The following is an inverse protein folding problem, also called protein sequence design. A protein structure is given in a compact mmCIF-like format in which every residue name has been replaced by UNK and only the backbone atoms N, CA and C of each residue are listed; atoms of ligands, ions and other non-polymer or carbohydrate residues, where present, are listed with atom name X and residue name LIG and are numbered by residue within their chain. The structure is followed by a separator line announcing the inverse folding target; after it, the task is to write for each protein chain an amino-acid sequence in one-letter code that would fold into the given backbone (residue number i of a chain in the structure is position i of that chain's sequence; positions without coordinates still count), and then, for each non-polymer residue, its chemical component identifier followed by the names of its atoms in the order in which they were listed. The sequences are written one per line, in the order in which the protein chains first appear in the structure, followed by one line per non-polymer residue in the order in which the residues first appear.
data_IF_823624647091
#
_entry.id   IF_823624647091
#
_cell.length_a   1.000
_cell.length_b   1.000
_cell.length_c   1.000
_cell.angle_alpha   90.00
_cell.angle_beta   90.00
_cell.angle_gamma   90.00
#
_symmetry.space_group_name_H-M   'P 1'
#
loop_
_entity.id
_entity.type
_entity.pdbx_description
1 polymer ?
#
# COMPACT_ATOMS: atom_id res chain seq x y z
N UNK A 1 27.81 3.42 -3.86
CA UNK A 1 26.85 3.40 -5.26
C UNK A 1 27.66 4.23 -6.11
N UNK A 2 27.78 3.93 -7.91
CA UNK A 2 28.07 5.04 -8.53
C UNK A 2 27.03 5.60 -9.14
N UNK A 3 27.04 6.96 -9.51
CA UNK A 3 25.94 8.07 -9.16
C UNK A 3 26.48 8.68 -10.98
N UNK A 4 25.98 8.66 -11.69
CA UNK A 4 26.24 9.52 -13.05
C UNK A 4 25.47 11.37 -12.58
N UNK A 5 26.28 11.59 -12.54
CA UNK A 5 26.79 13.07 -12.46
C UNK A 5 25.92 13.90 -13.17
N UNK A 6 25.24 13.88 -14.68
CA UNK A 6 24.50 14.55 -14.91
C UNK A 6 23.46 13.78 -15.70
N UNK A 7 23.35 12.75 -14.96
CA UNK A 7 21.67 12.15 -15.60
C UNK A 7 20.47 13.01 -15.67
N UNK A 8 19.68 12.61 -16.67
CA UNK A 8 18.87 13.69 -16.71
C UNK A 8 17.49 12.72 -15.94
N UNK A 9 17.42 11.59 -15.37
CA UNK A 9 16.31 10.92 -15.20
C UNK A 9 16.37 10.53 -13.79
N UNK A 10 15.27 10.27 -13.39
CA UNK A 10 15.42 9.65 -11.66
C UNK A 10 15.96 8.20 -12.23
N UNK A 11 16.38 7.35 -11.16
CA UNK A 11 16.69 5.76 -11.35
C UNK A 11 15.35 5.61 -10.75
N UNK A 12 15.11 4.19 -11.42
CA UNK A 12 14.03 3.56 -11.11
C UNK A 12 13.84 2.88 -9.96
N UNK A 13 15.05 2.41 -9.15
CA UNK A 13 15.50 2.59 -8.36
C UNK A 13 15.36 3.44 -6.85
N UNK A 14 15.42 4.67 -7.31
CA UNK A 14 15.34 6.10 -6.41
C UNK A 14 17.07 6.34 -5.87
N UNK A 15 17.50 5.54 -5.78
CA UNK A 15 19.12 5.81 -5.71
C UNK A 15 19.68 6.84 -7.07
N UNK A 16 20.08 7.69 -5.93
CA UNK A 16 21.35 9.12 -6.41
C UNK A 16 20.66 10.38 -6.73
N UNK A 17 19.41 10.06 -5.64
CA UNK A 17 18.22 10.56 -5.94
C UNK A 17 18.68 12.19 -4.86
N UNK A 18 19.62 11.55 -3.77
CA UNK A 18 20.53 12.95 -2.82
C UNK A 18 21.95 12.23 -2.87
N UNK A 19 22.39 13.00 -3.74
CA UNK A 19 23.83 13.09 -3.90
C UNK A 19 25.09 12.51 -2.80
N UNK A 20 24.83 13.39 -2.07
CA UNK A 20 25.63 12.91 -0.99
C UNK A 20 25.28 11.51 0.12
N UNK A 21 24.28 10.97 -0.12
CA UNK A 21 23.84 10.02 0.69
C UNK A 21 22.68 9.38 -0.85
N UNK A 22 23.49 8.46 -1.70
CA UNK A 22 23.01 8.33 -2.65
C UNK A 22 21.64 6.87 -2.19
N UNK A 23 21.36 6.88 -1.01
CA UNK A 23 20.60 5.12 -0.98
C UNK A 23 19.26 5.75 -0.26
N UNK A 24 19.49 7.32 0.05
CA UNK A 24 18.03 7.68 1.13
C UNK A 24 16.91 7.84 -0.26
N UNK A 25 16.09 7.13 0.29
CA UNK A 25 14.98 7.30 -0.31
C UNK A 25 14.47 6.34 -1.42
N UNK A 26 16.17 5.28 -1.79
CA UNK A 26 15.68 4.25 -2.55
C UNK A 26 14.94 2.83 -2.24
N UNK A 27 14.60 2.26 -3.05
CA UNK A 27 13.54 0.92 -2.69
C UNK A 27 14.60 -0.20 -2.23
N UNK A 28 13.49 -1.09 -1.37
CA UNK A 28 14.24 -2.24 -0.71
C UNK A 28 15.28 -1.77 0.46
N UNK A 29 15.17 -1.07 0.76
CA UNK A 29 15.43 -0.11 2.57
C UNK A 29 14.56 -0.24 3.60
N UNK A 30 15.71 0.26 4.49
CA UNK A 30 14.97 0.16 5.97
C UNK A 30 13.65 1.21 6.12
N UNK A 31 12.69 1.63 6.91
CA UNK A 31 11.83 2.38 6.32
C UNK A 31 12.63 3.58 7.47
N UNK A 32 12.64 4.43 7.67
CA UNK A 32 13.12 5.55 8.22
C UNK A 32 12.06 5.54 9.81
N UNK A 33 13.22 5.58 10.91
CA UNK A 33 12.71 6.05 12.22
C UNK A 33 11.62 6.98 12.46
N UNK A 34 10.59 6.90 12.34
CA UNK A 34 9.57 8.59 13.00
C UNK A 34 9.54 8.29 14.44
N UNK A 35 9.59 7.40 14.95
CA UNK A 35 10.10 7.26 16.36
C UNK A 35 10.52 5.93 17.01
N UNK A 36 10.96 6.55 18.19
CA UNK A 36 11.92 5.13 19.09
C UNK A 36 10.91 3.79 18.44
N UNK A 37 11.50 2.82 18.31
CA UNK A 37 10.57 1.46 17.92
C UNK A 37 10.57 0.91 19.41
N UNK A 38 9.31 0.24 19.39
CA UNK A 38 8.97 -0.66 20.74
C UNK A 38 8.44 -1.73 20.87
N UNK A 39 9.67 -2.69 21.03
CA UNK A 39 8.98 -4.22 20.63
C UNK A 39 9.12 -5.04 22.49
N UNK A 40 8.64 -5.89 22.41
CA UNK A 40 8.30 -6.65 23.63
C UNK A 40 9.65 -6.88 24.35
N UNK A 41 10.65 -7.68 23.63
CA UNK A 41 12.48 -7.46 24.14
C UNK A 41 13.34 -6.59 24.07
N UNK A 42 12.59 -5.39 23.61
CA UNK A 42 13.17 -4.39 23.09
C UNK A 42 14.04 -4.77 22.06
N UNK A 43 13.69 -5.34 20.76
CA UNK A 43 14.52 -6.32 19.54
C UNK A 43 13.69 -6.05 18.39
N UNK A 44 13.23 -7.06 18.60
CA UNK A 44 12.24 -7.63 17.31
C UNK A 44 11.11 -8.40 18.17
N UNK A 45 10.72 -8.95 19.17
CA UNK A 45 9.06 -9.87 19.50
C UNK A 45 8.62 -8.27 19.63
N UNK A 46 6.97 -8.45 18.82
CA UNK A 46 5.95 -7.40 18.84
C UNK A 46 5.25 -7.85 20.26
N UNK A 47 4.82 -6.71 21.01
CA UNK A 47 3.60 -6.95 21.83
C UNK A 47 3.06 -7.66 21.88
N UNK A 48 2.86 -8.52 22.50
CA UNK A 48 1.66 -9.61 22.84
C UNK A 48 1.83 -11.05 22.13
N UNK A 49 3.55 -11.28 21.65
CA UNK A 49 3.38 -12.19 21.14
C UNK A 49 4.22 -12.95 22.63
N UNK A 50 4.96 -13.05 23.33
CA UNK A 50 5.43 -13.76 24.61
C UNK A 50 4.31 -13.78 25.37
N UNK A 51 3.45 -15.45 25.87
CA UNK A 51 2.63 -15.91 26.52
C UNK A 51 3.06 -16.44 27.79
N UNK A 52 4.29 -16.56 28.77
CA UNK A 52 4.45 -16.90 29.78
C UNK A 52 5.54 -15.74 31.08
N UNK A 53 4.60 -15.94 32.27
CA UNK A 53 5.11 -16.02 33.48
C UNK A 53 5.86 -14.78 33.99
N UNK A 54 5.47 -13.69 34.90
CA UNK A 54 6.10 -13.12 35.78
C UNK A 54 7.04 -11.76 35.81
N UNK A 55 6.25 -11.36 35.89
CA UNK A 55 6.74 -9.92 36.83
C UNK A 55 8.64 -9.40 36.83
N UNK A 56 9.06 -9.66 35.70
CA UNK A 56 10.06 -9.20 35.49
C UNK A 56 10.67 -9.08 33.80
N UNK A 57 10.16 -7.94 33.39
CA UNK A 57 11.04 -6.71 33.33
C UNK A 57 10.50 -5.32 33.05
N UNK A 58 10.69 -4.36 33.56
CA UNK A 58 9.81 -2.99 33.42
C UNK A 58 8.91 -2.93 34.71
N UNK A 59 9.34 -2.04 35.54
CA UNK A 59 7.71 -1.29 36.28
C UNK A 59 7.09 -0.51 35.81
N UNK A 60 7.05 -0.64 34.71
CA UNK A 60 6.19 0.37 33.70
C UNK A 60 4.83 -0.06 32.96
N UNK A 61 3.71 0.01 33.58
CA UNK A 61 2.46 -0.35 33.11
C UNK A 61 2.40 -1.87 33.11
N UNK A 62 1.60 -2.74 33.55
CA UNK A 62 1.12 -4.01 33.62
C UNK A 62 -0.34 -3.69 32.44
N UNK A 63 -0.44 -3.50 31.38
CA UNK A 63 -1.41 -3.60 30.37
C UNK A 63 -1.03 -5.59 29.49
N UNK A 64 -1.37 -6.52 29.90
CA UNK A 64 -1.58 -7.31 29.14
C UNK A 64 -1.87 -6.54 27.29
N UNK A 65 -1.35 -6.51 26.54
CA UNK A 65 -1.84 -5.67 24.66
C UNK A 65 -3.35 -6.54 25.06
N UNK A 66 -4.31 -5.20 24.53
CA UNK A 66 -5.59 -5.83 24.05
C UNK A 66 -5.74 -6.61 23.06
N UNK A 67 -6.29 -7.57 23.07
CA UNK A 67 -6.50 -8.47 21.97
C UNK A 67 -7.12 -7.21 20.58
N UNK A 68 -6.61 -7.20 19.58
CA UNK A 68 -6.92 -6.33 18.53
C UNK A 68 -8.20 -6.91 18.16
N UNK A 69 -8.82 -8.27 17.90
CA UNK A 69 -10.00 -8.03 17.20
C UNK A 69 -11.16 -8.01 18.03
N UNK A 70 -10.66 -7.89 19.94
CA UNK A 70 -12.08 -7.21 20.69
C UNK A 70 -11.66 -5.91 20.33
N UNK A 71 -10.74 -5.17 19.90
CA UNK A 71 -11.30 -3.96 20.27
C UNK A 71 -11.42 -3.15 18.82
N UNK A 72 -11.35 -3.86 17.42
CA UNK A 72 -12.13 -3.60 16.29
C UNK A 72 -13.53 -4.21 16.52
N UNK A 73 -14.16 -5.55 17.28
CA UNK A 73 -15.43 -5.66 17.42
C UNK A 73 -16.04 -4.44 18.33
N UNK A 74 -15.84 -4.07 19.05
CA UNK A 74 -16.20 -3.00 19.97
C UNK A 74 -16.42 -1.59 19.45
N UNK A 75 -15.25 -1.28 18.98
CA UNK A 75 -15.25 0.07 18.47
C UNK A 75 -15.00 0.17 16.79
N UNK A 76 -15.04 -0.67 15.91
CA UNK A 76 -15.11 -0.57 14.33
C UNK A 76 -16.12 -0.79 14.28
N UNK A 77 -17.02 -1.56 15.02
CA UNK A 77 -18.06 -2.49 14.55
C UNK A 77 -19.12 -1.37 14.56
N UNK A 78 -19.99 -1.01 13.48
CA UNK A 78 -21.22 -0.31 13.29
C UNK A 78 -22.41 -1.26 12.12
N UNK A 79 -23.37 -0.43 12.55
CA UNK A 79 -24.02 -1.56 11.15
C UNK A 79 -24.80 -0.50 9.98
N UNK A 80 -24.57 -0.99 9.18
CA UNK A 80 -24.75 -0.57 7.43
C UNK A 80 -25.67 0.95 7.63
N UNK A 81 -26.60 0.66 8.26
CA UNK A 81 -27.91 1.66 8.54
C UNK A 81 -27.49 3.61 9.40
N UNK A 82 -25.95 3.16 10.13
CA UNK A 82 -25.09 4.15 10.86
C UNK A 82 -24.23 4.99 10.00
N UNK A 83 -24.37 4.10 8.81
CA UNK A 83 -23.08 4.98 7.87
C UNK A 83 -23.07 6.38 7.60
N UNK A 84 -22.14 7.16 7.56
CA UNK A 84 -22.19 8.61 7.85
C UNK A 84 -21.81 8.99 6.38
N UNK A 85 -22.15 9.35 5.04
CA UNK A 85 -21.59 9.80 3.76
C UNK A 85 -20.76 11.62 4.27
N UNK A 86 -19.53 11.54 3.54
CA UNK A 86 -18.63 12.91 3.57
C UNK A 86 -19.27 13.71 2.32
N UNK A 87 -20.32 14.74 2.44
CA UNK A 87 -20.98 15.41 1.71
C UNK A 87 -19.74 16.19 1.20
N UNK A 88 -18.80 16.65 1.73
CA UNK A 88 -17.46 17.65 0.82
C UNK A 88 -16.40 16.69 0.23
N UNK A 89 -16.59 15.40 0.22
CA UNK A 89 -15.24 14.26 -0.20
C UNK A 89 -15.67 13.47 -1.21
N UNK A 90 -15.61 13.30 -2.50
CA UNK A 90 -15.95 12.34 -3.50
C UNK A 90 -14.99 11.29 -2.97
N UNK A 91 -15.49 9.86 -4.05
CA UNK A 91 -14.58 8.59 -3.31
C UNK A 91 -13.29 8.84 -3.93
N UNK A 92 -13.16 9.84 -5.16
CA UNK A 92 -11.53 10.11 -5.75
C UNK A 92 -10.83 10.96 -4.98
N UNK A 93 -11.16 11.23 -3.90
CA UNK A 93 -10.70 11.72 -2.62
C UNK A 93 -9.59 10.49 -1.80
N UNK A 94 -10.70 8.96 -1.68
CA UNK A 94 -10.12 8.04 -0.84
C UNK A 94 -8.86 7.06 -1.80
N UNK A 95 -9.71 7.00 -3.25
CA UNK A 95 -9.22 6.58 -4.07
C UNK A 95 -7.71 7.03 -4.70
N UNK A 96 -7.32 8.20 -4.26
CA UNK A 96 -6.33 8.99 -4.76
C UNK A 96 -5.44 8.56 -3.60
N UNK A 97 -5.72 8.85 -2.52
CA UNK A 97 -5.18 8.36 -1.36
C UNK A 97 -4.50 6.74 -1.26
N UNK A 98 -5.28 6.30 -1.64
CA UNK A 98 -4.71 4.75 -1.85
C UNK A 98 -4.00 4.83 -3.05
N UNK A 99 -3.81 5.28 -4.03
CA UNK A 99 -2.70 5.01 -4.83
C UNK A 99 -1.64 5.50 -5.00
N UNK A 100 -1.69 6.67 -3.83
CA UNK A 100 -0.61 7.50 -3.75
C UNK A 100 0.59 6.57 -2.51
N UNK A 101 -0.56 6.07 -1.64
CA UNK A 101 0.33 5.10 -0.72
C UNK A 101 0.92 4.35 -1.19
N UNK A 102 0.42 3.37 -2.39
CA UNK A 102 1.05 2.20 -3.36
C UNK A 102 2.60 3.19 -4.06
N UNK A 103 2.38 4.15 -4.05
CA UNK A 103 3.69 5.21 -4.39
C UNK A 103 4.81 5.44 -3.66
N UNK A 104 4.47 5.17 -2.55
CA UNK A 104 5.48 5.53 -1.36
C UNK A 104 5.73 4.47 -0.12
N UNK A 105 5.05 3.88 0.04
CA UNK A 105 5.48 2.53 0.57
C UNK A 105 4.62 0.91 0.38
N UNK A 106 5.34 0.20 0.50
CA UNK A 106 5.25 -1.44 0.58
C UNK A 106 6.01 -2.01 1.43
N UNK A 107 5.15 -2.58 2.52
CA UNK A 107 6.42 -3.99 3.66
C UNK A 107 6.09 -5.16 3.01
N UNK A 108 6.78 -5.86 2.28
CA UNK A 108 6.51 -7.58 1.93
C UNK A 108 6.54 -8.18 3.05
N UNK A 109 5.81 -8.86 3.05
CA UNK A 109 5.32 -9.70 4.01
C UNK A 109 6.77 -11.10 3.70
N UNK A 110 7.25 -11.57 5.17
CA UNK A 110 8.41 -12.59 5.43
C UNK A 110 7.61 -13.28 4.86
N UNK A 111 7.83 -14.19 3.86
CA UNK A 111 7.72 -15.05 3.11
C UNK A 111 7.97 -16.69 3.72
N UNK A 112 6.65 -17.22 3.95
CA UNK A 112 6.70 -18.40 4.77
C UNK A 112 7.24 -19.36 3.98
N UNK A 113 8.64 -19.21 3.90
CA UNK A 113 9.41 -20.70 3.15
C UNK A 113 9.27 -21.69 3.81
N UNK A 114 8.31 -21.94 4.85
CA UNK A 114 8.57 -22.25 6.06
C UNK A 114 7.58 -23.92 5.77
N UNK A 115 7.08 -24.37 4.84
CA UNK A 115 6.32 -25.34 4.38
C UNK A 115 6.91 -26.84 4.35
N UNK A 116 8.52 -26.15 3.46
CA UNK A 116 9.62 -27.14 2.92
C UNK A 116 10.38 -27.67 4.20
N UNK A 117 10.64 -26.85 5.05
CA UNK A 117 11.42 -27.08 6.07
C UNK A 117 10.74 -27.29 7.63
N UNK A 118 9.49 -27.97 7.43
CA UNK A 118 8.64 -28.63 8.39
C UNK A 118 8.77 -27.49 9.47
N UNK A 119 8.51 -26.04 9.37
CA UNK A 119 8.27 -25.38 10.53
C UNK A 119 6.52 -24.65 10.30
N UNK A 120 6.61 -24.18 10.87
CA UNK A 120 4.67 -23.93 11.08
C UNK A 120 3.88 -22.62 9.71
N UNK A 121 3.42 -23.30 8.87
CA UNK A 121 2.38 -22.26 7.93
C UNK A 121 1.45 -21.60 8.45
N UNK A 122 1.85 -20.38 8.59
CA UNK A 122 0.83 -19.11 9.18
C UNK A 122 -0.27 -19.04 8.31
N UNK A 123 -0.48 -19.84 7.00
CA UNK A 123 -2.33 -19.64 7.18
C UNK A 123 -2.98 -20.54 7.44
N UNK A 124 -2.44 -21.87 8.28
CA UNK A 124 -2.87 -22.96 8.81
C UNK A 124 -2.31 -23.11 10.63
N UNK A 125 -1.28 -22.50 10.89
CA UNK A 125 -1.06 -22.48 12.29
C UNK A 125 -1.45 -21.58 13.38
N UNK A 126 -1.59 -22.20 14.47
CA UNK A 126 -2.02 -21.08 15.38
C UNK A 126 -0.88 -20.45 16.50
N UNK A 127 0.48 -21.33 16.04
CA UNK A 127 1.87 -21.31 16.66
C UNK A 127 2.32 -19.67 16.48
N UNK A 128 2.78 -19.03 17.66
CA UNK A 128 3.05 -17.29 17.40
C UNK A 128 4.76 -17.56 17.36
N UNK A 129 5.19 -18.06 16.38
CA UNK A 129 6.72 -18.81 15.96
C UNK A 129 6.93 -17.50 14.66
N UNK A 130 8.18 -17.04 14.40
CA UNK A 130 8.76 -16.56 13.42
C UNK A 130 8.16 -17.37 11.84
N UNK A 131 7.57 -16.94 11.00
CA UNK A 131 7.13 -15.30 10.77
C UNK A 131 5.60 -14.86 11.31
N UNK A 132 4.97 -15.85 11.93
CA UNK A 132 3.19 -16.13 12.25
C UNK A 132 3.22 -15.26 13.38
N UNK A 133 2.16 -14.16 13.41
CA UNK A 133 1.74 -13.66 14.63
C UNK A 133 0.59 -13.52 14.37
N UNK A 134 -0.08 -14.43 14.56
CA UNK A 134 -1.51 -14.66 13.91
C UNK A 134 -2.87 -14.02 15.07
N UNK A 135 -3.81 -13.39 14.82
CA UNK A 135 -4.82 -13.17 15.95
C UNK A 135 -5.64 -13.79 16.44
N UNK A 136 -5.50 -13.47 17.97
CA UNK A 136 -6.72 -14.42 18.18
C UNK A 136 -8.14 -14.08 18.84
N UNK A 137 -9.03 -15.14 18.12
CA UNK A 137 -10.36 -14.73 17.70
C UNK A 137 -11.25 -14.59 19.60
N UNK A 138 -11.22 -13.80 20.22
CA UNK A 138 -11.77 -13.57 21.03
C UNK A 138 -13.40 -14.18 21.27
N UNK A 139 -13.51 -14.63 22.91
CA UNK A 139 -14.70 -15.06 23.13
C UNK A 139 -16.21 -14.00 22.21
N UNK A 140 -17.12 -14.75 21.71
CA UNK A 140 -18.47 -13.89 21.44
C UNK A 140 -18.09 -13.09 19.78
N UNK A 141 -16.96 -13.67 19.54
CA UNK A 141 -17.07 -12.92 17.97
C UNK A 141 -18.25 -12.75 17.50
N UNK A 142 -18.51 -11.77 16.69
CA UNK A 142 -20.08 -11.44 15.98
C UNK A 142 -19.56 -12.32 14.13
N UNK A 143 -18.78 -12.53 14.13
CA UNK A 143 -18.37 -13.39 12.51
C UNK A 143 -17.40 -14.58 12.89
N UNK A 144 -16.67 -15.20 13.53
CA UNK A 144 -15.89 -16.59 13.86
C UNK A 144 -16.37 -16.94 15.10
N UNK A 145 -17.19 -18.02 15.04
CA UNK A 145 -17.58 -18.43 16.55
C UNK A 145 -16.33 -19.76 16.99
N UNK A 146 -15.87 -20.10 15.74
CA UNK A 146 -14.99 -21.45 16.31
C UNK A 146 -13.73 -20.52 17.03
N UNK A 147 -13.48 -20.42 18.41
CA UNK A 147 -12.83 -19.32 19.14
C UNK A 147 -11.30 -20.31 19.29
N UNK A 148 -10.87 -21.31 18.85
CA UNK A 148 -9.84 -22.15 18.40
C UNK A 148 -9.23 -21.82 17.19
N UNK A 149 -10.21 -21.30 15.78
CA UNK A 149 -9.66 -20.73 14.97
C UNK A 149 -9.01 -19.03 14.87
N UNK A 150 -7.57 -18.89 14.36
CA UNK A 150 -7.56 -17.77 14.13
C UNK A 150 -7.16 -16.97 12.79
N UNK A 151 -7.11 -15.64 13.05
CA UNK A 151 -7.03 -15.00 11.32
C UNK A 151 -5.23 -15.23 11.59
N UNK A 152 -5.07 -15.47 10.00
CA UNK A 152 -3.84 -15.55 9.31
C UNK A 152 -2.63 -14.05 9.88
N UNK A 153 -1.79 -14.14 10.30
CA UNK A 153 -1.02 -12.98 10.07
C UNK A 153 0.56 -13.35 9.69
N UNK A 154 1.26 -12.66 8.81
CA UNK A 154 2.34 -12.94 8.59
C UNK A 154 3.49 -11.68 8.81
N UNK A 155 3.81 -11.55 9.81
CA UNK A 155 5.21 -10.77 10.53
C UNK A 155 5.82 -10.06 9.01
N UNK A 156 5.84 -8.83 8.58
CA UNK A 156 6.61 -7.39 7.87
C UNK A 156 8.71 -8.11 7.35
N UNK A 157 8.54 -8.30 6.42
CA UNK A 157 10.10 -8.63 6.19
C UNK A 157 11.30 -7.85 6.99
N UNK A 158 11.84 -8.26 7.73
CA UNK A 158 12.80 -7.35 8.78
C UNK A 158 14.13 -6.88 7.57
N UNK A 159 14.32 -6.11 7.79
CA UNK A 159 15.41 -4.91 7.07
C UNK A 159 16.71 -5.78 7.60
N UNK A 160 18.13 -5.92 6.97
CA UNK A 160 18.93 -6.59 7.38
C UNK A 160 20.34 -5.30 6.93
N UNK A 161 20.05 -4.16 7.02
CA UNK A 161 20.77 -2.67 8.04
C UNK A 161 21.60 -3.40 8.84
N UNK A 162 23.26 -3.25 8.41
CA UNK A 162 24.24 -3.80 9.45
C UNK A 162 24.53 -3.01 10.90
N UNK A 163 23.91 -1.77 10.53
CA UNK A 163 24.19 -1.20 11.86
C UNK A 163 23.50 -0.82 13.12
N UNK A 164 22.00 -1.67 13.00
CA UNK A 164 21.16 -1.72 14.32
C UNK A 164 20.43 -3.21 14.50
N UNK A 165 20.85 -3.08 16.09
CA UNK A 165 20.11 -4.76 16.82
C UNK A 165 18.47 -4.37 16.60
N UNK A 166 17.79 -3.50 16.79
CA UNK A 166 16.49 -3.31 16.67
C UNK A 166 16.31 -3.64 15.47
N UNK A 167 15.13 -4.14 15.13
CA UNK A 167 14.32 -4.73 13.71
C UNK A 167 13.50 -3.70 13.11
N UNK A 168 13.98 -3.20 11.89
CA UNK A 168 13.47 -2.63 11.29
C UNK A 168 12.61 -3.45 10.13
N UNK A 169 11.72 -2.60 9.47
CA UNK A 169 10.84 -3.26 8.14
C UNK A 169 11.37 -2.55 6.68
N UNK A 170 11.54 -3.86 5.61
CA UNK A 170 11.83 -3.24 4.18
C UNK A 170 10.52 -2.02 4.25
N UNK A 171 11.42 -1.43 3.41
CA UNK A 171 9.93 -0.61 2.39
C UNK A 171 10.46 -1.05 0.68
N UNK A 172 9.78 -1.78 0.30
CA UNK A 172 10.93 -2.32 -0.95
C UNK A 172 9.72 -1.39 -2.24
N UNK A 173 9.39 -0.15 -2.05
CA UNK A 173 9.10 1.09 -2.89
C UNK A 173 10.49 2.02 -2.66
N UNK A 174 10.19 3.44 -4.13
CA UNK A 174 10.71 4.32 -3.56
C UNK A 174 10.28 5.23 -3.09
N UNK A 175 10.68 6.36 -1.89
CA UNK A 175 10.31 7.17 -1.20
C UNK A 175 9.87 8.08 -1.49
N UNK A 176 10.24 8.42 -3.38
CA UNK A 176 9.12 9.52 -3.74
C UNK A 176 8.19 9.02 -4.87
N UNK A 177 7.25 10.54 -4.46
CA UNK A 177 6.12 10.52 -5.86
C UNK A 177 6.95 10.41 -7.04
N UNK A 178 6.61 9.34 -7.58
CA UNK A 178 7.49 9.09 -8.77
C UNK A 178 6.59 8.38 -9.65
N UNK A 179 5.74 7.89 -9.02
CA UNK A 179 4.60 6.65 -9.98
C UNK A 179 5.23 5.75 -10.73
N UNK A 180 6.17 5.17 -9.35
CA UNK A 180 6.59 3.69 -9.27
C UNK A 180 5.62 2.41 -8.75
N UNK A 181 4.00 3.47 -8.53
CA UNK A 181 2.91 2.06 -8.20
C UNK A 181 2.49 1.78 -9.58
N UNK A 182 2.86 3.00 -10.85
CA UNK A 182 2.65 2.12 -12.70
C UNK A 182 3.68 1.78 -13.03
N UNK A 183 4.70 2.10 -12.95
CA UNK A 183 5.98 1.99 -13.56
C UNK A 183 7.12 0.90 -12.96
N UNK A 184 7.10 0.68 -11.81
CA UNK A 184 7.81 -0.21 -10.97
C UNK A 184 9.11 0.57 -10.37
N UNK A 185 9.36 0.00 -9.04
CA UNK A 185 10.86 0.31 -8.00
C UNK A 185 12.04 -0.40 -8.91
N UNK A 186 11.80 -1.11 -9.74
CA UNK A 186 13.10 -2.30 -10.22
C UNK A 186 13.01 -2.67 -11.06
N UNK A 187 14.60 -2.46 -11.76
CA UNK A 187 14.43 -2.73 -13.44
C UNK A 187 14.57 -3.65 -13.60
N UNK A 188 14.34 -5.01 -13.28
CA UNK A 188 13.56 -6.45 -13.77
C UNK A 188 12.06 -6.10 -14.03
N UNK A 189 11.65 -5.44 -13.01
CA UNK A 189 10.13 -5.54 -13.21
C UNK A 189 9.97 -4.51 -14.65
N UNK A 190 10.05 -3.66 -14.46
CA UNK A 190 10.47 -2.12 -15.16
C UNK A 190 10.44 -2.77 -16.58
N UNK A 191 11.77 -3.42 -16.76
CA UNK A 191 12.33 -4.59 -18.18
C UNK A 191 10.65 -5.23 -19.06
N UNK A 192 9.75 -5.75 -17.64
CA UNK A 192 8.90 -6.62 -17.89
C UNK A 192 7.40 -5.97 -18.23
N UNK A 193 7.36 -4.57 -17.86
CA UNK A 193 6.43 -3.39 -18.18
C UNK A 193 6.50 -2.90 -19.73
N UNK A 194 7.76 -2.74 -19.72
CA UNK A 194 8.03 -2.34 -21.59
C UNK A 194 8.00 -3.09 -22.32
N UNK A 195 7.01 -2.06 -23.52
CA UNK A 195 6.61 -3.23 -24.45
C UNK A 195 7.97 -2.89 -25.30
N UNK A 196 8.38 -4.33 -25.89
CA UNK A 196 9.86 -4.38 -26.20
C UNK A 196 9.63 -4.97 -27.69
N UNK A 197 8.42 -4.79 -28.34
CA UNK A 197 8.38 -5.39 -29.64
C UNK A 197 8.10 -3.73 -30.69
N UNK A 198 8.16 -2.82 -30.42
CA UNK A 198 8.47 -1.40 -31.42
C UNK A 198 9.65 -0.58 -30.25
N UNK A 199 9.98 0.62 -31.13
CA UNK A 199 11.26 1.98 -30.00
C UNK A 199 10.10 3.00 -30.09
N UNK A 200 9.02 2.97 -29.69
CA UNK A 200 7.94 4.29 -29.04
C UNK A 200 7.96 3.90 -27.33
N UNK A 201 8.96 3.10 -27.08
CA UNK A 201 8.79 3.64 -25.51
C UNK A 201 7.72 3.28 -24.72
N UNK A 202 6.71 2.24 -25.49
CA UNK A 202 4.86 2.18 -24.55
C UNK A 202 5.36 1.50 -23.51
N UNK A 203 4.89 1.19 -22.50
CA UNK A 203 4.24 0.25 -21.56
C UNK A 203 3.36 -1.02 -22.23
N UNK A 204 3.46 -2.28 -21.82
CA UNK A 204 3.01 -3.50 -22.60
C UNK A 204 1.62 -3.24 -22.01
N UNK A 205 0.58 -3.62 -22.91
CA UNK A 205 -0.71 -4.07 -22.56
C UNK A 205 -1.57 -4.83 -22.55
N UNK A 206 -2.53 -5.25 -21.85
CA UNK A 206 -3.45 -6.81 -22.34
C UNK A 206 -3.38 -6.78 -24.24
N UNK A 207 -3.55 -8.24 -23.96
CA UNK A 207 -3.49 -8.69 -25.61
C UNK A 207 -5.01 -9.26 -25.43
N UNK A 208 -5.70 -10.00 -24.54
CA UNK A 208 -6.58 -10.67 -24.69
C UNK A 208 -8.57 -10.04 -24.46
N UNK A 209 -8.30 -8.48 -23.45
CA UNK A 209 -8.74 -7.72 -23.48
C UNK A 209 -9.08 -6.17 -23.22
N UNK A 210 -9.84 -5.57 -24.20
CA UNK A 210 -9.84 -4.04 -24.51
C UNK A 210 -11.19 -3.50 -23.71
N UNK A 211 -11.26 -2.39 -23.56
CA UNK A 211 -12.54 -1.58 -22.90
C UNK A 211 -12.42 -0.39 -24.41
N UNK A 212 -13.89 -0.86 -25.05
CA UNK A 212 -13.74 0.01 -26.02
C UNK A 212 -12.88 0.65 -26.97
N UNK A 213 -11.94 -0.31 -27.07
CA UNK A 213 -10.46 -0.33 -27.79
C UNK A 213 -9.68 0.62 -26.68
N UNK A 214 -9.67 0.99 -25.38
CA UNK A 214 -8.69 1.41 -24.79
C UNK A 214 -8.19 0.00 -24.64
N UNK A 215 -6.96 0.07 -23.97
CA UNK A 215 -5.40 -0.87 -23.39
C UNK A 215 -6.24 -0.79 -22.07
N UNK A 216 -6.17 -1.91 -21.91
CA UNK A 216 -5.86 -2.62 -20.18
C UNK A 216 -4.32 -2.81 -19.89
N UNK A 217 -4.10 -3.12 -18.29
CA UNK A 217 -2.94 -3.52 -18.23
C UNK A 217 -2.70 -4.86 -18.62
N UNK A 218 -1.63 -5.48 -18.34
CA UNK A 218 -0.97 -7.23 -18.78
C UNK A 218 -1.57 -8.17 -17.62
N UNK A 219 -1.64 -8.87 -18.19
CA UNK A 219 -2.19 -9.70 -16.86
C UNK A 219 -1.18 -10.39 -15.70
N UNK A 220 -1.45 -10.71 -14.63
CA UNK A 220 -0.87 -11.55 -13.66
C UNK A 220 -1.56 -12.68 -13.13
N UNK A 221 -1.19 -13.96 -13.43
CA UNK A 221 -1.69 -15.34 -12.97
C UNK A 221 -2.60 -15.40 -11.65
N UNK A 222 -1.68 -14.71 -10.26
CA UNK A 222 -2.37 -14.69 -9.00
C UNK A 222 -2.45 -13.87 -8.46
N UNK A 223 -2.90 -13.98 -7.27
CA UNK A 223 -4.34 -14.64 -6.66
C UNK A 223 -5.80 -14.42 -7.75
N UNK A 224 -5.86 -13.98 -8.44
CA UNK A 224 -7.58 -13.23 -9.09
C UNK A 224 -7.83 -14.58 -8.97
N UNK A 225 -7.50 -15.43 -10.28
CA UNK A 225 -7.82 -16.49 -10.96
C UNK A 225 -8.84 -17.29 -9.79
N UNK A 226 -7.69 -17.70 -8.55
CA UNK A 226 -8.90 -18.78 -7.45
C UNK A 226 -10.06 -17.72 -7.42
N UNK A 227 -10.41 -16.44 -6.91
CA UNK A 227 -11.09 -15.82 -7.12
C UNK A 227 -12.60 -15.50 -7.94
N UNK A 228 -12.15 -15.61 -9.04
CA UNK A 228 -12.64 -15.24 -10.35
C UNK A 228 -13.27 -16.43 -10.43
N UNK A 229 -12.70 -17.57 -9.94
CA UNK A 229 -13.61 -18.88 -10.36
C UNK A 229 -13.73 -19.28 -11.77
N UNK A 230 -14.85 -19.88 -11.77
CA UNK A 230 -15.54 -20.27 -13.81
C UNK A 230 -14.75 -19.09 -14.50
N UNK A 231 -14.95 -17.73 -14.13
CA UNK A 231 -14.59 -16.42 -15.12
C UNK A 231 -13.27 -16.36 -15.35
N UNK A 232 -12.13 -17.21 -14.42
CA UNK A 232 -10.80 -17.31 -15.15
C UNK A 232 -9.63 -16.27 -15.12
N UNK A 233 -10.32 -14.86 -14.63
CA UNK A 233 -9.84 -13.45 -14.86
C UNK A 233 -8.43 -13.57 -14.22
N UNK A 234 -7.45 -13.01 -14.55
CA UNK A 234 -6.49 -13.17 -14.37
C UNK A 234 -6.29 -11.69 -13.88
N UNK A 235 -5.30 -11.70 -12.30
CA UNK A 235 -4.93 -10.00 -11.95
C UNK A 235 -4.21 -9.11 -12.98
N UNK A 236 -3.95 -7.74 -12.98
CA UNK A 236 -3.38 -6.85 -13.42
C UNK A 236 -2.00 -7.23 -13.14
N UNK A 237 -1.10 -7.03 -13.77
CA UNK A 237 0.51 -6.67 -13.91
C UNK A 237 0.67 -5.17 -13.80
N UNK A 238 1.09 -4.97 -13.03
CA UNK A 238 1.84 -2.94 -12.35
C UNK A 238 3.13 -3.00 -11.89
N UNK A 239 3.62 -1.56 -11.74
CA UNK A 239 4.75 -1.07 -11.21
C UNK A 239 4.80 -1.45 -9.36
N UNK A 240 3.67 -1.68 -9.16
CA UNK A 240 3.16 -2.22 -7.64
C UNK A 240 2.59 -3.31 -7.58
N UNK A 241 2.88 -4.34 -6.97
CA UNK A 241 1.62 -5.86 -6.50
C UNK A 241 0.09 -5.60 -6.62
N UNK A 242 0.16 -4.86 -5.75
CA UNK A 242 -1.40 -4.64 -5.13
C UNK A 242 -2.45 -3.87 -6.00
N UNK A 243 -2.15 -3.46 -7.42
CA UNK A 243 -2.61 -2.72 -8.13
C UNK A 243 -3.82 -4.05 -8.53
N UNK A 244 -4.05 -4.74 -8.28
CA UNK A 244 -5.32 -5.70 -8.41
C UNK A 244 -6.42 -6.17 -7.06
N UNK A 245 -6.04 -5.27 -5.72
CA UNK A 245 -6.47 -5.58 -4.38
C UNK A 245 -8.11 -4.79 -4.55
N UNK A 246 -8.04 -3.80 -5.40
CA UNK A 246 -9.38 -3.30 -5.70
C UNK A 246 -9.86 -2.74 -6.96
N UNK A 247 -11.07 -2.85 -7.47
CA UNK A 247 -11.23 -2.86 -8.84
C UNK A 247 -11.34 -1.01 -9.39
N UNK A 248 -11.35 -0.39 -8.26
CA UNK A 248 -11.41 1.51 -8.39
C UNK A 248 -9.81 1.83 -8.66
N UNK A 249 -9.16 0.88 -8.04
CA UNK A 249 -7.50 0.76 -7.70
C UNK A 249 -6.99 0.40 -9.46
N UNK A 250 -7.16 -0.66 -9.48
CA UNK A 250 -6.94 -1.12 -10.93
C UNK A 250 -7.29 -0.05 -11.68
N UNK A 251 -8.23 0.66 -11.81
CA UNK A 251 -9.22 1.56 -13.00
C UNK A 251 -7.81 2.70 -12.69
N UNK A 252 -7.35 3.23 -11.77
CA UNK A 252 -6.47 4.18 -11.54
C UNK A 252 -4.97 3.63 -12.29
N UNK A 253 -4.31 2.68 -11.85
CA UNK A 253 -3.38 2.22 -12.56
C UNK A 253 -3.48 2.35 -14.01
N UNK A 254 -4.54 1.64 -14.50
CA UNK A 254 -5.03 1.71 -16.20
C UNK A 254 -5.15 3.20 -16.61
N UNK A 255 -5.70 3.94 -16.36
CA UNK A 255 -5.37 5.26 -16.60
C UNK A 255 -3.90 6.02 -16.74
N UNK A 256 -3.01 6.00 -15.45
CA UNK A 256 -2.14 6.47 -16.13
C UNK A 256 -1.25 5.60 -16.64
N UNK A 257 -1.78 4.45 -16.79
CA UNK A 257 -0.54 3.57 -17.70
C UNK A 257 -1.28 4.13 -19.38
N UNK A 258 -3.02 4.04 -19.55
CA UNK A 258 -3.17 5.27 -21.14
C UNK A 258 -2.05 6.46 -20.89
N UNK A 259 -2.20 7.21 -20.31
CA UNK A 259 -1.85 8.55 -20.53
C UNK A 259 -0.05 8.56 -20.50
N UNK A 260 0.20 7.68 -20.02
CA UNK A 260 1.98 7.59 -20.16
C UNK A 260 2.06 6.79 -21.56
N UNK A 261 1.10 6.02 -22.43
CA UNK A 261 1.02 6.01 -23.84
C UNK A 261 0.58 6.71 -25.10
N UNK A 262 -0.28 7.80 -24.32
CA UNK A 262 -0.94 8.70 -25.28
C UNK A 262 0.33 9.99 -25.31
N UNK A 263 1.14 10.38 -24.46
CA UNK A 263 2.27 11.02 -24.25
C UNK A 263 3.08 10.64 -24.83
N UNK A 264 3.38 9.56 -25.14
CA UNK A 264 4.49 8.79 -25.57
C UNK A 264 4.89 9.05 -26.99
N UNK A 265 3.06 8.35 -27.60
CA UNK A 265 3.07 9.10 -29.03
C UNK A 265 3.48 10.25 -29.50
N UNK A 266 2.90 11.33 -29.09
CA UNK A 266 2.45 12.61 -28.64
C UNK A 266 4.46 13.51 -28.63
N UNK A 267 4.83 12.58 -27.92
CA UNK A 267 6.25 13.07 -28.25
C UNK A 267 7.13 12.28 -28.91
N UNK A 268 6.79 11.08 -29.61
CA UNK A 268 7.29 10.82 -31.09
C UNK A 268 6.98 11.49 -32.07
N UNK A 269 5.61 11.77 -32.13
CA UNK A 269 5.07 12.76 -33.23
C UNK A 269 6.02 13.82 -33.43
N UNK A 270 5.83 15.01 -32.24
CA UNK A 270 6.62 15.33 -32.31
C UNK A 270 7.97 15.85 -32.28
N UNK A 271 9.06 14.47 -31.83
CA UNK A 271 10.08 14.66 -32.02
C UNK A 271 10.76 12.60 -32.47
N UNK A 272 10.58 13.39 -33.99
CA UNK A 272 10.80 11.67 -34.37
C UNK A 272 12.11 10.81 -34.59
N UNK A 273 12.85 12.28 -34.12
CA UNK A 273 14.39 11.56 -33.85
C UNK A 273 14.49 10.65 -32.48
N UNK A 274 13.60 10.88 -31.87
CA UNK A 274 14.00 10.31 -30.27
C UNK A 274 13.60 8.96 -29.88
N UNK A 275 14.45 8.07 -29.10
CA UNK A 275 14.26 6.87 -29.51
C UNK A 275 13.16 6.39 -28.48
N UNK A 276 13.31 5.09 -28.38
CA UNK A 276 12.10 4.64 -27.25
C UNK A 276 12.52 4.89 -26.09
N UNK A 277 13.74 4.58 -25.22
CA UNK A 277 14.08 5.12 -23.98
C UNK A 277 13.77 6.40 -24.08
N UNK A 278 14.32 7.32 -24.16
CA UNK A 278 14.22 8.82 -24.66
C UNK A 278 12.44 8.97 -24.52
N UNK A 279 11.58 8.28 -25.17
CA UNK A 279 10.09 8.97 -25.33
C UNK A 279 10.06 8.26 -23.91
N UNK A 280 10.13 6.92 -23.61
CA UNK A 280 9.47 6.51 -22.13
C UNK A 280 10.04 7.39 -20.78
N UNK A 281 11.49 7.75 -21.09
CA UNK A 281 11.90 8.98 -19.97
C UNK A 281 11.19 9.75 -19.84
N UNK A 282 10.32 10.54 -21.13
CA UNK A 282 10.38 12.17 -20.70
C UNK A 282 8.49 11.44 -20.94
N UNK A 283 7.78 10.83 -21.24
CA UNK A 283 6.58 10.19 -20.92
C UNK A 283 6.47 9.86 -19.25
N UNK A 284 7.16 9.07 -18.49
CA UNK A 284 7.11 8.99 -17.07
C UNK A 284 7.55 10.06 -16.23
N UNK A 285 8.86 11.03 -16.71
CA UNK A 285 8.96 12.05 -16.15
C UNK A 285 7.98 13.32 -15.67
N UNK A 286 6.90 13.01 -17.14
CA UNK A 286 5.77 14.07 -17.08
C UNK A 286 4.55 13.17 -16.16
N UNK A 287 4.53 12.11 -16.13
CA UNK A 287 3.01 11.88 -15.72
C UNK A 287 3.62 11.31 -13.99
N UNK A 288 4.87 11.51 -13.53
CA UNK A 288 5.47 11.70 -12.68
C UNK A 288 5.09 13.22 -11.79
N UNK A 289 4.83 14.24 -12.15
CA UNK A 289 4.92 15.68 -12.68
C UNK A 289 3.22 15.73 -12.24
N UNK A 290 2.40 15.05 -13.02
CA UNK A 290 1.10 14.96 -12.66
C UNK A 290 0.51 14.49 -11.60
N UNK A 291 1.19 13.35 -11.06
CA UNK A 291 1.14 12.44 -10.10
C UNK A 291 1.64 13.64 -8.76
N UNK A 292 2.48 14.66 -8.42
CA UNK A 292 2.86 15.78 -8.16
C UNK A 292 1.81 16.48 -7.53
N UNK A 293 1.67 16.94 -8.35
CA UNK A 293 0.04 18.12 -8.67
C UNK A 293 -0.67 18.07 -9.67
N UNK A 294 -1.55 17.10 -8.52
CA UNK A 294 -2.92 16.97 -9.46
C UNK A 294 -3.26 17.93 -9.57
N UNK A 295 -4.37 18.26 -11.01
CA UNK A 295 -4.93 19.24 -11.25
C UNK A 295 -6.32 19.58 -10.74
N UNK A 296 -6.65 18.80 -9.50
CA UNK A 296 -7.39 18.70 -8.63
C UNK A 296 -7.11 17.97 -7.41
N UNK A 297 -6.66 18.88 -6.53
CA UNK A 297 -5.76 17.90 -5.16
C UNK A 297 -6.96 17.88 -4.53
N UNK A 298 -7.08 16.35 -3.92
CA UNK A 298 -7.72 15.80 -2.41
C UNK A 298 -7.47 16.83 -1.39
N UNK A 299 -8.18 17.30 -0.53
CA UNK A 299 -8.36 18.19 0.22
C UNK A 299 -7.69 17.17 1.76
N UNK A 300 -6.84 16.43 1.77
CA UNK A 300 -6.30 16.26 2.88
C UNK A 300 -5.91 16.73 4.18
N UNK A 301 -5.25 18.06 4.16
CA UNK A 301 -5.01 19.01 5.34
C UNK A 301 -6.06 19.88 5.38
N UNK A 302 -6.53 20.28 6.68
CA UNK A 302 -6.92 22.13 6.72
C UNK A 302 -5.74 22.72 6.56
N UNK A 303 -6.42 24.13 6.53
CA UNK A 303 -5.37 25.04 6.92
C UNK A 303 -4.75 25.32 7.77
N UNK A 304 -3.80 26.23 8.12
CA UNK A 304 -3.15 26.63 7.14
C UNK A 304 -2.07 25.77 7.19
N UNK A 305 -1.56 25.49 5.83
CA UNK A 305 -0.78 24.65 5.51
C UNK A 305 0.81 25.00 5.27
N UNK A 306 0.06 26.30 5.60
CA UNK A 306 1.68 27.06 5.00
C UNK A 306 2.74 27.14 6.21
N UNK A 307 2.09 27.57 7.43
CA UNK A 307 2.83 27.23 8.34
C UNK A 307 3.48 25.81 8.69
N UNK A 308 2.81 24.82 8.74
CA UNK A 308 3.61 23.49 8.54
C UNK A 308 4.30 22.91 7.30
N UNK A 309 3.93 23.50 6.22
CA UNK A 309 5.37 23.36 5.38
C UNK A 309 6.37 24.23 5.27
N UNK A 310 6.54 25.42 6.02
CA UNK A 310 7.27 25.97 6.57
C UNK A 310 8.63 25.57 8.17
N UNK A 311 7.17 25.27 8.45
CA UNK A 311 8.04 24.22 9.62
C UNK A 311 8.68 23.26 9.12
N UNK A 312 8.39 22.25 7.78
CA UNK A 312 8.92 20.99 7.59
C UNK A 312 10.50 21.49 6.50
N UNK A 313 10.60 23.08 6.16
CA UNK A 313 11.22 23.25 5.55
C UNK A 313 12.61 23.07 6.26
N UNK A 314 14.02 21.95 6.12
CA UNK A 314 14.89 21.53 6.72
C UNK A 314 14.41 20.34 7.28
N UNK A 315 13.94 19.78 7.91
CA UNK A 315 13.28 18.23 7.90
C UNK A 315 14.16 17.05 6.97
N UNK A 316 15.37 16.82 6.88
CA UNK A 316 16.33 16.40 5.96
C UNK A 316 15.82 14.55 5.49
N UNK A 317 15.00 14.16 6.16
CA UNK A 317 14.21 12.65 5.86
C UNK A 317 13.55 12.43 4.16
N UNK A 318 14.40 11.71 3.30
CA UNK A 318 13.69 11.00 1.82
C UNK A 318 13.16 9.81 2.22
N UNK A 319 13.42 9.20 3.38
CA UNK A 319 12.36 7.78 3.35
C UNK A 319 11.48 7.85 4.28
N UNK A 320 10.62 7.52 3.85
CA UNK A 320 8.89 6.97 4.61
C UNK A 320 9.15 6.57 5.84
N UNK A 321 8.67 7.21 7.06
CA UNK A 321 8.66 6.24 8.41
C UNK A 321 7.75 5.25 8.70
N UNK A 322 8.17 4.20 9.72
CA UNK A 322 7.10 3.48 9.70
C UNK A 322 6.19 3.95 10.22
N UNK A 323 5.86 5.04 10.98
CA UNK A 323 4.42 5.78 11.77
C UNK A 323 4.11 6.68 10.34
N UNK A 324 4.24 6.31 9.75
CA UNK A 324 3.51 6.70 8.01
C UNK A 324 3.06 6.32 7.41
N UNK A 325 3.65 4.35 7.43
CA UNK A 325 2.74 3.55 6.99
C UNK A 325 1.14 3.25 7.18
N UNK A 326 1.47 3.39 8.55
CA UNK A 326 0.13 3.18 9.53
C UNK A 326 -0.85 4.74 9.56
N UNK A 327 -0.54 5.60 9.69
CA UNK A 327 -1.09 7.15 9.68
C UNK A 327 -1.69 7.48 8.26
N UNK A 328 -0.89 7.02 7.43
CA UNK A 328 -1.74 7.13 5.68
C UNK A 328 -2.89 6.15 5.43
N UNK A 329 -3.42 5.09 6.56
CA UNK A 329 -4.25 3.92 6.15
C UNK A 329 -5.29 4.67 7.11
N UNK A 330 -5.71 6.04 7.41
CA UNK A 330 -6.66 6.46 7.53
C UNK A 330 -7.49 6.30 6.60
N UNK A 331 -7.55 6.26 5.40
CA UNK A 331 -8.41 6.32 4.31
C UNK A 331 -9.14 5.37 4.30
N UNK A 332 -8.50 3.79 4.89
CA UNK A 332 -9.74 3.29 5.34
C UNK A 332 -11.03 3.12 6.01
N UNK A 333 -10.99 4.10 7.03
CA UNK A 333 -12.20 5.11 7.43
C UNK A 333 -13.12 5.35 6.28
N UNK A 334 -11.92 5.67 5.34
CA UNK A 334 -13.14 6.52 4.19
C UNK A 334 -14.11 5.71 3.12
N UNK A 335 -13.83 4.51 2.92
CA UNK A 335 -14.16 3.38 2.05
C UNK A 335 -15.93 2.75 2.65
N UNK A 336 -16.26 3.87 1.24
CA UNK A 336 -17.86 3.23 1.77
C UNK A 336 -18.40 1.48 1.55
N UNK A 337 -20.09 1.60 1.73
CA UNK A 337 -20.14 0.55 1.45
C UNK A 337 -20.41 -0.52 0.08
N UNK A 338 -20.38 0.40 -0.81
CA UNK A 338 -20.72 -0.25 -2.13
C UNK A 338 -19.23 0.31 -3.24
N UNK A 339 -17.97 -0.83 -2.84
CA UNK A 339 -16.88 -0.46 -3.73
C UNK A 339 -17.17 -1.97 -4.20
N UNK A 340 -16.83 -2.33 -5.05
CA UNK A 340 -16.40 -3.59 -6.67
C UNK A 340 -15.42 -4.23 -5.76
N UNK A 341 -15.52 -5.28 -4.71
CA UNK A 341 -14.59 -6.18 -4.76
C UNK A 341 -14.64 -6.68 -5.90
N UNK A 342 -13.40 -6.71 -6.59
CA UNK A 342 -13.27 -7.82 -7.68
C UNK A 342 -12.58 -6.88 -9.32
N UNK A 343 -11.57 -7.60 -9.31
CA UNK A 343 -11.13 -7.15 -11.12
C UNK A 343 -11.94 -7.66 -12.50
N UNK A 344 -12.82 -9.28 -11.99
CA UNK A 344 -12.91 -10.15 -13.01
C UNK A 344 -14.52 -8.49 -13.78
N UNK A 345 -15.01 -8.20 -12.83
CA UNK A 345 -16.00 -6.86 -13.34
C UNK A 345 -15.76 -5.98 -14.49
N UNK A 346 -14.36 -5.55 -14.61
CA UNK A 346 -14.01 -4.85 -15.89
C UNK A 346 -13.58 -5.50 -17.28
N UNK A 347 -14.03 -6.92 -17.28
CA UNK A 347 -13.60 -7.64 -18.19
C UNK A 347 -15.07 -8.27 -19.32
N UNK A 348 -15.18 -7.69 -20.03
CA UNK A 348 -16.56 -8.53 -21.52
C UNK A 348 -16.57 -9.69 -21.30
N UNK A 349 -17.76 -9.94 -20.79
CA UNK A 349 -18.23 -11.33 -20.58
C UNK A 349 -18.51 -11.98 -19.25
N UNK A 350 -18.29 -10.57 -18.35
CA UNK A 350 -18.91 -10.60 -17.08
C UNK A 350 -20.27 -10.42 -16.79
N UNK A 351 -21.21 -10.78 -15.69
CA UNK A 351 -22.55 -11.06 -15.75
C UNK A 351 -22.96 -9.43 -15.58
N UNK A 352 -21.78 -8.34 -14.70
CA UNK A 352 -21.54 -7.37 -14.26
C UNK A 352 -20.21 -6.95 -14.61
N UNK A 353 -20.38 -6.16 -15.97
CA UNK A 353 -19.39 -5.42 -16.73
C UNK A 353 -19.55 -3.91 -16.56
N UNK A 354 -18.74 -3.44 -15.87
CA UNK A 354 -18.48 -1.65 -15.74
C UNK A 354 -17.39 -1.51 -16.53
N UNK A 355 -17.02 -0.39 -17.35
CA UNK A 355 -15.79 0.14 -18.26
C UNK A 355 -15.17 0.77 -17.03
N UNK A 356 -13.70 1.09 -17.33
CA UNK A 356 -13.00 2.09 -16.67
C UNK A 356 -13.70 3.46 -16.73
N UNK A 357 -14.07 3.68 -18.03
CA UNK A 357 -14.63 5.39 -17.93
C UNK A 357 -15.54 5.23 -17.22
N UNK A 358 -16.46 4.29 -16.89
CA UNK A 358 -17.68 4.07 -16.05
C UNK A 358 -17.08 4.49 -14.54
N UNK A 359 -16.20 3.51 -14.16
CA UNK A 359 -16.07 3.36 -13.08
C UNK A 359 -15.28 4.43 -12.32
N UNK A 360 -14.51 5.52 -13.19
CA UNK A 360 -13.69 6.65 -12.97
C UNK A 360 -14.88 7.82 -13.08
N UNK A 361 -15.82 7.45 -13.67
CA UNK A 361 -17.27 8.42 -13.13
C UNK A 361 -17.52 8.18 -11.97
N UNK A 362 -18.07 6.92 -11.79
CA UNK A 362 -18.70 6.86 -10.31
C UNK A 362 -17.43 7.08 -9.19
N UNK A 363 -16.43 7.14 -9.05
CA UNK A 363 -15.09 7.84 -8.35
C UNK A 363 -15.63 9.08 -8.31
N UNK A 364 -16.31 10.28 -8.71
CA UNK A 364 -16.32 11.30 -9.15
C UNK A 364 -17.79 11.65 -8.34
N UNK A 365 -18.85 11.01 -8.32
CA UNK A 365 -20.23 10.87 -7.97
C UNK A 365 -20.03 10.77 -6.54
N UNK A 366 -19.55 9.28 -5.92
CA UNK A 366 -19.76 8.50 -4.97
C UNK A 366 -18.69 9.49 -3.95
N UNK A 367 -19.55 9.68 -2.61
CA UNK A 367 -19.11 9.69 -1.03
C UNK A 367 -18.21 9.26 -0.27
N UNK A 368 -17.06 9.45 0.02
CA UNK A 368 -16.68 9.14 1.01
C UNK A 368 -17.63 8.71 2.29
N UNK A 369 -16.99 7.70 2.97
CA UNK A 369 -17.33 7.65 4.78
C UNK A 369 -16.43 8.28 5.50
N UNK A 370 -16.99 8.84 6.58
CA UNK A 370 -17.03 9.13 7.43
C UNK A 370 -16.16 8.43 8.85
N UNK A 371 -16.54 7.18 8.78
CA UNK A 371 -16.55 6.17 9.84
C UNK A 371 -15.87 4.46 8.96
N UNK A 372 -14.80 4.37 10.07
CA UNK A 372 -13.85 2.95 9.88
C UNK A 372 -15.06 1.84 9.90
N UNK A 373 -15.13 1.01 9.51
CA UNK A 373 -15.65 -0.27 8.69
C UNK A 373 -15.36 -1.34 9.11
N UNK A 374 -15.50 -2.10 9.78
CA UNK A 374 -14.91 -4.08 10.74
C UNK A 374 -15.05 -4.67 9.18
N UNK A 375 -16.51 -4.62 8.70
CA UNK A 375 -17.54 -5.51 7.71
C UNK A 375 -17.15 -5.74 6.25
N UNK A 376 -15.98 -4.80 6.28
CA UNK A 376 -15.34 -4.97 4.59
C UNK A 376 -14.72 -6.37 4.44
N UNK A 377 -15.29 -6.70 2.94
CA UNK A 377 -14.96 -8.27 3.05
C UNK A 377 -14.15 -7.71 2.07
N UNK A 378 -12.42 -7.43 2.38
CA UNK A 378 -12.02 -6.65 1.88
C UNK A 378 -10.77 -7.48 0.91
N UNK A 379 -10.70 -8.36 1.37
CA UNK A 379 -9.77 -9.36 0.07
C UNK A 379 -10.80 -11.15 0.05
N UNK A 380 -11.52 -11.57 -1.24
CA UNK A 380 -12.23 -12.73 -1.27
C UNK A 380 -10.87 -13.92 -0.48
N UNK A 381 -9.48 -13.31 -1.22
CA UNK A 381 -8.78 -14.35 -0.97
C UNK A 381 -8.40 -15.07 0.30
N UNK A 382 -8.32 -14.09 1.66
CA UNK A 382 -8.32 -14.63 2.63
C UNK A 382 -9.16 -15.25 2.62
N UNK A 383 -9.69 -16.24 4.07
CA UNK A 383 -10.82 -16.43 4.85
C UNK A 383 -11.43 -15.38 5.29
N UNK A 384 -11.16 -14.75 5.77
CA UNK A 384 -11.14 -13.03 6.75
C UNK A 384 -11.29 -11.87 6.07
N UNK A 385 -11.94 -11.31 6.05
CA UNK A 385 -12.35 -9.77 5.51
C UNK A 385 -11.15 -8.73 6.55
N UNK A 386 -10.74 -7.94 5.62
CA UNK A 386 -9.23 -7.26 6.69
C UNK A 386 -10.48 -6.17 7.65
N UNK A 387 -9.49 -6.20 8.37
CA UNK A 387 -9.99 -6.17 9.58
C UNK A 387 -9.07 -4.51 10.51
N UNK A 388 -9.85 -3.26 11.43
CA UNK A 388 -8.88 -2.93 12.04
C UNK A 388 -8.15 -3.55 12.41
N UNK A 389 -8.37 -4.76 12.91
CA UNK A 389 -7.18 -5.40 13.99
C UNK A 389 -5.84 -6.18 12.89
N UNK A 390 -5.94 -6.20 11.75
CA UNK A 390 -4.59 -6.37 11.03
C UNK A 390 -3.90 -4.99 11.10
N UNK A 391 -4.31 -3.69 11.03
CA UNK A 391 -3.21 -2.52 10.72
C UNK A 391 -2.89 -2.60 12.67
N UNK A 392 -3.74 -2.76 13.18
CA UNK A 392 -3.06 -2.64 15.09
C UNK A 392 -1.93 -3.47 15.29
N UNK A 393 -2.53 -5.15 14.72
CA UNK A 393 -1.54 -6.00 14.48
C UNK A 393 -0.46 -5.68 13.76
N UNK A 394 -0.38 -5.12 12.82
CA UNK A 394 0.78 -4.69 12.00
C UNK A 394 1.63 -3.46 12.80
N UNK A 395 0.78 -2.36 13.64
CA UNK A 395 1.48 -1.60 14.36
C UNK A 395 2.41 -2.15 15.22
N UNK A 396 1.79 -3.34 15.76
CA UNK A 396 2.52 -3.97 16.93
C UNK A 396 3.94 -4.91 16.27
N UNK A 397 3.61 -5.30 15.10
CA UNK A 397 4.67 -6.06 14.38
C UNK A 397 5.82 -4.95 13.85
N UNK A 398 5.22 -3.69 13.43
CA UNK A 398 6.50 -2.69 12.79
C UNK A 398 6.80 -2.25 14.47
N UNK A 399 6.47 -2.50 15.51
CA UNK A 399 7.26 -2.09 16.76
C UNK A 399 6.75 -0.56 17.04
N UNK A 400 5.49 -0.28 16.72
CA UNK A 400 5.41 1.65 17.00
C UNK A 400 4.69 1.74 18.20
N UNK A 401 5.45 2.93 18.55
CA UNK A 401 4.84 3.47 19.88
C UNK A 401 3.77 3.79 19.82
N UNK A 402 3.23 3.63 21.48
CA UNK A 402 1.56 4.31 21.50
C UNK A 402 1.09 5.43 21.15
N UNK A 403 0.05 6.03 20.68
CA UNK A 403 -0.70 6.85 21.00
C UNK A 403 0.15 8.17 21.54
N UNK A 404 -0.18 8.28 22.63
CA UNK A 404 0.96 9.36 23.43
C UNK A 404 2.09 9.95 23.19
N UNK A 405 3.17 8.41 23.09
CA UNK A 405 4.35 8.78 22.26
C UNK A 405 4.52 9.71 21.70
N UNK A 406 3.68 9.29 20.09
CA UNK A 406 3.53 9.85 18.51
C UNK A 406 3.11 11.20 18.74
N UNK A 407 1.84 11.03 19.85
CA UNK A 407 1.36 12.62 19.97
C UNK A 407 2.47 13.75 20.37
N UNK A 408 3.47 13.15 21.48
CA UNK A 408 4.42 14.33 22.03
C UNK A 408 5.46 14.66 21.11
N UNK A 409 5.75 13.88 20.06
CA UNK A 409 6.55 14.10 18.86
C UNK A 409 5.80 14.70 17.49
N UNK A 410 4.66 15.23 18.13
CA UNK A 410 4.23 16.25 16.83
C UNK A 410 4.32 17.47 17.51
N UNK A 411 4.69 18.57 16.60
CA UNK A 411 4.54 19.97 16.84
C UNK A 411 3.45 20.48 17.43
N UNK A 412 3.83 21.25 18.43
CA UNK A 412 2.47 21.59 19.35
C UNK A 412 1.75 22.81 18.55
N UNK A 413 0.81 23.03 17.85
CA UNK A 413 -0.35 23.69 16.95
C UNK A 413 -0.41 24.68 18.40
N UNK A 414 0.36 25.91 17.58
CA UNK A 414 -0.05 27.30 18.59
C UNK A 414 -1.73 27.39 18.37
N UNK A 415 -2.24 27.45 19.36
CA UNK A 415 -3.84 26.92 19.71
C UNK A 415 -4.06 28.17 19.17
#
# INVERSE_FOLDING_TARGET
VNCEFCSRYRTITGKCNKRRNSLLGACNRASADGCQQTFEDGVSVPHGCIHSYGHFLTHTFCFHPLQVQKVSNKIARFSPGQLKLDQQRSLTFMQWGHFIDHDLDFSPESPSRVAFSGKADCHTSCAKLPPCFPIQIPPNNPRIKNTRDRIPFFRSAPACDSSRATREQISALTSFLNGSMAFGSEQPLVSKLKNRNNKLGLLAVNHNFTDKGMAYLPSARMPCVKVSGKANVPCFFAGDSRASGMLELACMHTLFVQEHKCLARELKRLNPHWNGEKLYQEAWKIVGAMIQVPRHPPALLPSPMDSFLQGLQGVGGSCISSVFTMAFRFAHASIPFKTFFGVWHVVKGSKSYVGITEITGLLRLEKTSKIIQSNCHLLPIERIGLDLALNMQRGRDHGLPGKLTVAAELPKENK
#
